data_IF_989686382208
#
_entry.id   IF_989686382208
#
_cell.length_a   1.000
_cell.length_b   1.000
_cell.length_c   1.000
_cell.angle_alpha   90.00
_cell.angle_beta   90.00
_cell.angle_gamma   90.00
#
_symmetry.space_group_name_H-M   'P 1'
#
loop_
_entity.id
_entity.type
_entity.pdbx_description
1 polymer ?
#
# COMPACT_ATOMS: atom_id res chain seq x y z
N UNK A 1 -8.77 -28.17 -73.42
CA UNK A 1 -9.41 -27.23 -73.08
C UNK A 1 -9.10 -27.16 -71.31
N UNK A 2 -8.46 -26.26 -70.53
CA UNK A 2 -8.57 -25.45 -69.81
C UNK A 2 -8.87 -26.08 -68.56
N UNK A 3 -7.97 -26.70 -67.27
CA UNK A 3 -7.40 -25.40 -66.59
C UNK A 3 -7.82 -26.49 -64.71
N UNK A 4 -7.30 -27.06 -64.11
CA UNK A 4 -6.15 -25.81 -62.90
C UNK A 4 -5.52 -26.83 -62.09
N UNK A 5 -4.17 -26.65 -61.91
CA UNK A 5 -3.42 -26.86 -60.80
C UNK A 5 -3.23 -26.34 -59.70
N UNK A 6 -4.08 -27.28 -58.78
CA UNK A 6 -4.69 -26.91 -57.51
C UNK A 6 -3.05 -26.97 -56.47
N UNK A 7 -2.25 -25.96 -56.01
CA UNK A 7 -1.56 -25.36 -55.77
C UNK A 7 -1.98 -25.59 -54.25
N UNK A 8 -2.20 -26.59 -52.94
CA UNK A 8 -2.18 -26.43 -52.05
C UNK A 8 -1.33 -25.71 -50.94
N UNK A 9 -1.17 -24.09 -51.11
CA UNK A 9 -0.04 -23.83 -50.42
C UNK A 9 -0.43 -23.26 -48.55
N UNK A 10 -0.22 -24.81 -48.16
CA UNK A 10 -0.09 -25.18 -46.35
C UNK A 10 0.92 -24.14 -45.86
N UNK A 11 0.75 -22.67 -45.69
CA UNK A 11 1.22 -21.97 -45.12
C UNK A 11 0.46 -21.38 -44.12
N UNK A 12 0.57 -21.65 -42.75
CA UNK A 12 -0.51 -20.87 -42.08
C UNK A 12 -0.40 -21.65 -40.37
N UNK A 13 0.73 -22.03 -39.63
CA UNK A 13 0.71 -22.08 -38.80
C UNK A 13 -0.22 -21.50 -37.85
N UNK A 14 -1.43 -21.96 -37.36
CA UNK A 14 -2.52 -20.83 -36.74
C UNK A 14 -1.48 -20.72 -35.40
N UNK A 15 -1.49 -19.88 -34.42
CA UNK A 15 -0.67 -19.73 -33.06
C UNK A 15 -1.68 -20.28 -32.43
N UNK A 16 -1.28 -20.98 -31.76
CA UNK A 16 -2.29 -22.06 -30.40
C UNK A 16 -2.84 -21.03 -29.75
N UNK A 17 -4.23 -21.48 -29.75
CA UNK A 17 -5.05 -20.65 -28.89
C UNK A 17 -4.63 -20.78 -27.16
N UNK A 18 -3.53 -19.90 -26.72
CA UNK A 18 -3.13 -21.27 -25.48
C UNK A 18 -4.47 -20.85 -24.67
N UNK A 19 -4.62 -22.00 -23.75
CA UNK A 19 -5.85 -21.89 -23.46
C UNK A 19 -5.50 -20.72 -22.06
N UNK A 20 -6.43 -19.81 -21.65
CA UNK A 20 -6.40 -18.69 -20.77
C UNK A 20 -7.09 -19.73 -19.46
N UNK A 21 -6.32 -20.45 -19.42
CA UNK A 21 -6.03 -21.48 -17.67
C UNK A 21 -6.10 -20.67 -16.45
N UNK A 22 -5.49 -19.46 -16.42
CA UNK A 22 -5.28 -18.79 -15.60
C UNK A 22 -6.30 -17.43 -14.92
N UNK A 23 -6.83 -17.37 -16.14
CA UNK A 23 -8.56 -16.83 -15.32
C UNK A 23 -8.96 -16.73 -14.83
N UNK A 24 -9.62 -18.32 -14.16
CA UNK A 24 -10.51 -18.40 -12.92
C UNK A 24 -9.87 -18.39 -11.66
N UNK A 25 -8.20 -18.53 -11.47
CA UNK A 25 -7.35 -18.69 -10.36
C UNK A 25 -7.48 -17.10 -10.13
N UNK A 26 -7.22 -16.40 -10.95
CA UNK A 26 -7.06 -14.74 -10.58
C UNK A 26 -8.64 -14.30 -10.49
N UNK A 27 -9.97 -14.80 -10.99
CA UNK A 27 -11.21 -14.55 -10.30
C UNK A 27 -11.78 -14.72 -9.19
N UNK A 28 -10.75 -16.03 -8.15
CA UNK A 28 -11.18 -16.48 -6.91
C UNK A 28 -9.90 -15.65 -6.21
N UNK A 29 -8.75 -15.28 -6.69
CA UNK A 29 -8.10 -14.68 -5.50
C UNK A 29 -9.12 -13.02 -5.59
N UNK A 30 -9.02 -12.67 -6.23
CA UNK A 30 -10.02 -11.49 -6.33
C UNK A 30 -11.06 -11.71 -5.26
N UNK A 31 -11.97 -12.59 -5.24
CA UNK A 31 -12.76 -12.82 -4.49
C UNK A 31 -12.45 -13.05 -3.10
N UNK A 32 -11.24 -13.81 -2.72
CA UNK A 32 -11.35 -13.40 -1.27
C UNK A 32 -10.76 -12.12 -0.87
N UNK A 33 -9.99 -11.32 -1.83
CA UNK A 33 -9.04 -9.74 -1.58
C UNK A 33 -10.71 -9.03 -1.15
N UNK A 34 -11.86 -9.38 -1.81
CA UNK A 34 -13.01 -8.70 -1.42
C UNK A 34 -13.70 -8.88 -0.40
N UNK A 35 -13.52 -10.11 0.06
CA UNK A 35 -14.20 -11.08 1.00
C UNK A 35 -13.19 -10.25 2.40
N UNK A 36 -12.06 -10.71 1.65
CA UNK A 36 -10.87 -10.31 3.13
C UNK A 36 -11.36 -8.82 3.94
N UNK A 37 -11.48 -8.09 2.48
CA UNK A 37 -11.74 -6.66 3.15
C UNK A 37 -12.76 -6.17 3.39
N UNK A 38 -14.05 -6.76 2.95
CA UNK A 38 -15.35 -6.67 3.35
C UNK A 38 -15.60 -7.18 4.82
N UNK A 39 -15.04 -8.19 5.32
CA UNK A 39 -15.19 -8.82 6.56
C UNK A 39 -14.09 -8.20 7.74
N UNK A 40 -13.24 -7.99 7.47
CA UNK A 40 -12.02 -7.06 8.09
C UNK A 40 -12.62 -5.54 8.56
N UNK A 41 -13.43 -4.76 7.34
CA UNK A 41 -13.43 -3.66 7.85
C UNK A 41 -14.99 -3.69 8.62
N UNK A 42 -16.41 -4.42 8.40
CA UNK A 42 -16.86 -4.69 9.60
C UNK A 42 -16.94 -5.52 10.61
N UNK A 43 -15.67 -6.31 10.70
CA UNK A 43 -15.25 -6.63 11.86
C UNK A 43 -14.55 -5.33 12.97
N UNK A 44 -13.80 -4.67 12.42
CA UNK A 44 -13.70 -3.47 12.95
C UNK A 44 -14.66 -2.09 13.30
N UNK A 45 -15.62 -2.03 12.29
CA UNK A 45 -16.42 -1.18 12.73
C UNK A 45 -17.34 -1.34 13.81
N UNK A 46 -17.47 -2.31 13.67
CA UNK A 46 -18.32 -3.22 15.13
C UNK A 46 -17.93 -3.13 16.28
N UNK A 47 -16.23 -3.38 16.27
CA UNK A 47 -15.54 -3.19 17.78
C UNK A 47 -15.79 -1.68 18.10
N UNK A 48 -15.45 -0.81 17.05
CA UNK A 48 -15.63 0.93 17.37
C UNK A 48 -16.71 1.19 17.72
N UNK A 49 -17.88 0.68 17.52
CA UNK A 49 -19.67 0.86 18.20
C UNK A 49 -20.01 0.27 19.25
N UNK A 50 -19.12 -0.54 19.73
CA UNK A 50 -19.53 -1.38 20.75
C UNK A 50 -18.41 -0.84 21.90
N UNK A 51 -17.45 -0.16 21.44
CA UNK A 51 -16.36 0.38 22.43
C UNK A 51 -17.15 2.37 22.64
N UNK A 52 -17.74 2.65 21.51
CA UNK A 52 -18.35 3.73 22.01
C UNK A 52 -20.00 3.69 22.64
N UNK A 53 -20.53 2.97 22.58
CA UNK A 53 -22.00 2.68 23.01
C UNK A 53 -21.39 2.25 24.36
N UNK A 54 -20.58 1.91 24.98
CA UNK A 54 -20.32 1.54 26.61
C UNK A 54 -20.49 3.28 27.61
N UNK A 55 -21.49 2.99 28.14
CA UNK A 55 -21.45 4.19 29.29
C UNK A 55 -20.29 4.24 30.19
N UNK A 56 -19.88 5.56 29.74
CA UNK A 56 -18.59 5.37 30.85
C UNK A 56 -18.56 5.19 32.18
N UNK A 57 -18.61 3.70 32.56
CA UNK A 57 -18.51 2.98 33.49
C UNK A 57 -17.73 1.64 33.69
N UNK A 58 -16.18 2.01 34.20
CA UNK A 58 -15.24 1.19 34.89
C UNK A 58 -14.51 0.58 33.84
N UNK A 59 -14.06 1.13 33.04
CA UNK A 59 -12.94 0.98 32.48
C UNK A 59 -11.34 -0.06 32.89
N UNK A 60 -11.72 -1.36 33.63
CA UNK A 60 -10.57 -1.98 34.49
C UNK A 60 -10.42 -3.45 33.80
N UNK A 61 -11.38 -3.50 32.89
CA UNK A 61 -11.43 -4.21 32.30
C UNK A 61 -11.05 -4.90 30.90
N UNK A 62 -10.64 -4.51 30.27
CA UNK A 62 -9.96 -4.49 29.04
C UNK A 62 -8.74 -5.88 28.91
N UNK A 63 -8.96 -6.49 29.29
CA UNK A 63 -7.83 -7.87 29.60
C UNK A 63 -8.27 -7.79 27.82
N UNK A 64 -7.50 -7.91 27.46
CA UNK A 64 -6.96 -8.50 25.85
C UNK A 64 -7.66 -7.97 24.61
N UNK A 65 -7.60 -6.46 24.12
CA UNK A 65 -7.41 -6.20 22.97
C UNK A 65 -7.43 -4.68 23.02
N UNK A 66 -6.80 -4.16 21.39
CA UNK A 66 -6.08 -3.05 21.35
C UNK A 66 -7.53 -2.22 20.81
N UNK A 67 -8.53 -1.49 21.48
CA UNK A 67 -9.40 -0.92 21.37
C UNK A 67 -9.13 -0.34 19.79
N UNK A 68 -10.04 -0.47 19.01
CA UNK A 68 -9.89 0.38 17.59
C UNK A 68 -10.81 1.72 17.92
N UNK A 69 -9.37 2.28 17.55
CA UNK A 69 -9.61 4.20 17.79
C UNK A 69 -9.14 4.80 16.24
N UNK A 70 -9.90 5.89 16.15
CA UNK A 70 -9.77 6.41 14.82
C UNK A 70 -8.64 7.53 15.92
N UNK A 71 -7.77 8.27 14.76
CA UNK A 71 -6.50 9.08 14.77
C UNK A 71 -7.45 10.62 14.72
N UNK A 72 -7.88 11.08 15.54
CA UNK A 72 -8.48 12.67 15.32
C UNK A 72 -7.45 13.62 15.46
N UNK A 73 -6.75 14.16 14.27
CA UNK A 73 -5.76 15.32 14.67
C UNK A 73 -6.57 16.65 15.01
N UNK A 74 -6.27 16.80 16.11
CA UNK A 74 -7.03 18.28 16.74
C UNK A 74 -6.02 19.53 15.56
N UNK A 75 -6.55 20.51 15.06
CA UNK A 75 -5.96 21.16 14.08
C UNK A 75 -6.61 22.54 14.71
N UNK A 76 -5.15 23.33 15.60
CA UNK A 76 -4.23 23.34 15.57
C UNK A 76 -3.34 22.35 16.80
N UNK A 77 -2.20 21.41 15.96
CA UNK A 77 -1.97 20.27 16.90
C UNK A 77 -0.98 21.21 18.36
N UNK A 78 -1.83 20.60 19.03
CA UNK A 78 -1.34 21.54 20.28
C UNK A 78 0.29 21.22 20.83
N UNK A 79 1.17 20.10 20.58
CA UNK A 79 2.21 19.57 20.06
C UNK A 79 2.89 20.48 19.26
N UNK A 80 2.76 20.88 18.25
CA UNK A 80 3.64 21.39 17.20
C UNK A 80 3.14 23.36 17.44
N UNK A 81 2.97 23.47 18.84
CA UNK A 81 2.70 24.80 19.22
C UNK A 81 4.08 25.99 18.43
N UNK A 82 5.45 25.31 18.75
CA UNK A 82 6.52 25.92 19.18
C UNK A 82 7.29 25.39 18.33
N UNK A 83 7.12 24.37 17.16
CA UNK A 83 7.55 23.28 16.23
C UNK A 83 7.76 25.01 15.06
N UNK A 84 9.12 24.80 14.73
CA UNK A 84 10.12 25.22 14.13
C UNK A 84 10.76 24.39 12.64
N UNK A 85 9.93 25.05 11.14
CA UNK A 85 10.26 24.39 10.60
C UNK A 85 11.81 24.01 10.08
N UNK A 86 12.61 22.82 10.28
CA UNK A 86 13.89 22.42 9.80
C UNK A 86 14.16 22.45 8.38
N UNK A 87 15.36 23.48 8.47
CA UNK A 87 15.44 23.36 6.64
C UNK A 87 16.93 21.81 6.66
N UNK A 88 15.85 20.59 6.06
CA UNK A 88 16.45 19.68 5.90
C UNK A 88 18.00 19.71 4.56
N UNK A 89 17.94 20.47 3.82
CA UNK A 89 18.68 20.82 2.59
C UNK A 89 19.85 21.82 3.06
N UNK A 90 19.28 22.72 3.69
CA UNK A 90 20.55 23.45 4.26
C UNK A 90 21.48 22.80 5.68
N UNK A 91 20.78 21.96 6.21
CA UNK A 91 21.96 20.92 7.44
C UNK A 91 22.18 20.14 6.62
N UNK A 92 21.48 19.29 5.40
CA UNK A 92 22.87 18.35 4.59
C UNK A 92 23.88 18.98 3.97
N UNK A 93 23.43 20.44 3.02
CA UNK A 93 24.48 21.02 2.62
C UNK A 93 25.78 21.43 3.21
N UNK A 94 25.29 22.23 4.59
CA UNK A 94 26.45 22.58 5.26
C UNK A 94 27.48 21.15 5.65
N UNK A 95 26.89 20.18 6.14
CA UNK A 95 27.96 19.00 6.17
C UNK A 95 28.73 18.29 5.11
N UNK A 96 27.89 18.48 3.80
CA UNK A 96 28.77 17.78 2.75
C UNK A 96 29.91 19.20 2.49
N UNK A 97 29.88 20.02 2.84
CA UNK A 97 30.71 21.25 2.86
C UNK A 97 32.00 20.88 3.57
N UNK A 98 31.23 20.43 4.72
CA UNK A 98 32.64 20.81 5.97
C UNK A 98 33.38 19.01 6.19
N UNK A 99 32.43 18.37 5.44
CA UNK A 99 33.43 16.97 4.92
C UNK A 99 34.22 16.90 3.72
N UNK A 100 33.97 17.59 3.16
CA UNK A 100 34.92 18.10 1.87
C UNK A 100 36.22 19.34 2.34
N UNK A 101 35.92 19.67 3.14
CA UNK A 101 36.49 20.85 3.55
C UNK A 101 37.46 20.20 4.71
N UNK A 102 37.09 19.38 5.73
CA UNK A 102 37.83 18.85 6.33
C UNK A 102 39.20 17.62 5.53
N UNK A 103 38.46 16.59 4.52
CA UNK A 103 39.38 15.43 3.81
C UNK A 103 40.27 16.43 3.21
N UNK A 104 40.22 17.76 2.73
CA UNK A 104 40.60 18.15 2.07
C UNK A 104 42.19 18.83 3.00
N UNK A 105 41.48 19.55 4.07
CA UNK A 105 43.22 20.06 4.91
C UNK A 105 43.22 18.68 5.63
N UNK A 106 42.75 17.20 5.88
CA UNK A 106 43.96 16.23 6.50
C UNK A 106 44.80 15.52 5.17
N UNK A 107 44.78 15.98 3.72
CA UNK A 107 45.40 15.85 2.50
C UNK A 107 46.32 16.64 2.32
N UNK A 108 46.47 17.67 3.22
CA UNK A 108 47.89 18.30 3.17
C UNK A 108 48.88 18.49 3.83
#
# INVERSE_FOLDING_TARGET
>A
MSSRSQMTTMNGKRPSSIPCRHQPEILSQHSDLIKYIYDSWNSVSRELDMCHNQPHSNSSNYRNGASVTYYQECEPNPQLKDFEPFNLEAWWGQRVVQSVITTRNANS
#
